data_IF_140317553003
#
_entry.id   IF_140317553003
#
_cell.length_a   1.000
_cell.length_b   1.000
_cell.length_c   1.000
_cell.angle_alpha   90.00
_cell.angle_beta   90.00
_cell.angle_gamma   90.00
#
_symmetry.space_group_name_H-M   'P 1'
#
loop_
_entity.id
_entity.type
_entity.pdbx_description
1 polymer ?
#
# COMPACT_ATOMS: atom_id res chain seq x y z
N UNK A 1 -5.34 23.20 -27.23
CA UNK A 1 -5.32 21.57 -27.34
C UNK A 1 -4.81 20.92 -26.51
N UNK A 2 -3.52 20.88 -25.91
CA UNK A 2 -2.90 20.41 -24.54
C UNK A 2 -3.58 20.27 -23.55
N UNK A 3 -4.32 21.08 -23.34
CA UNK A 3 -5.44 21.42 -21.94
C UNK A 3 -7.14 20.31 -22.32
N UNK A 4 -7.15 20.16 -23.80
CA UNK A 4 -8.29 19.68 -24.08
C UNK A 4 -8.18 18.41 -24.09
N UNK A 5 -7.08 17.47 -24.08
CA UNK A 5 -6.20 16.30 -24.31
C UNK A 5 -6.24 15.99 -22.95
N UNK A 6 -5.91 16.58 -22.28
CA UNK A 6 -5.72 16.26 -20.86
C UNK A 6 -7.07 16.33 -19.90
N UNK A 7 -8.04 17.14 -20.16
CA UNK A 7 -9.40 16.85 -19.62
C UNK A 7 -9.96 16.04 -20.26
N UNK A 8 -9.62 15.22 -21.45
CA UNK A 8 -10.19 13.95 -22.38
C UNK A 8 -9.82 12.84 -21.59
N UNK A 9 -8.62 12.96 -21.43
CA UNK A 9 -7.87 11.60 -20.54
C UNK A 9 -8.13 11.79 -19.07
N UNK A 10 -8.73 12.59 -18.46
CA UNK A 10 -9.26 12.79 -17.09
C UNK A 10 -10.35 11.89 -17.51
N UNK A 11 -11.51 12.34 -18.06
CA UNK A 11 -12.40 11.71 -18.13
C UNK A 11 -12.24 10.71 -18.34
N UNK A 12 -11.91 9.97 -19.30
CA UNK A 12 -11.69 8.29 -19.58
C UNK A 12 -11.37 7.58 -18.50
N UNK A 13 -10.73 8.46 -17.68
CA UNK A 13 -10.45 7.74 -16.31
C UNK A 13 -11.73 7.46 -15.40
N UNK A 14 -12.12 8.97 -15.17
CA UNK A 14 -13.24 8.76 -14.52
C UNK A 14 -14.41 7.72 -15.08
N UNK A 15 -14.78 7.69 -16.03
CA UNK A 15 -15.55 6.87 -17.02
C UNK A 15 -15.25 5.11 -16.28
N UNK A 16 -14.00 4.79 -16.63
CA UNK A 16 -13.57 3.15 -16.44
C UNK A 16 -13.50 3.20 -14.58
N UNK A 17 -13.49 4.22 -14.01
CA UNK A 17 -13.11 3.59 -12.07
C UNK A 17 -14.32 4.26 -11.85
N UNK A 18 -15.48 5.04 -12.19
CA UNK A 18 -16.78 4.85 -12.00
C UNK A 18 -17.59 3.82 -11.53
N UNK A 19 -17.99 2.68 -12.31
CA UNK A 19 -18.51 1.52 -11.97
C UNK A 19 -17.77 1.29 -10.79
N UNK A 20 -16.75 0.43 -10.69
CA UNK A 20 -15.71 0.36 -9.55
C UNK A 20 -15.85 0.72 -8.24
N UNK A 21 -16.18 2.47 -8.13
CA UNK A 21 -16.32 3.26 -7.68
C UNK A 21 -17.20 3.19 -6.64
N UNK A 22 -18.34 3.38 -7.56
CA UNK A 22 -19.82 3.30 -7.19
C UNK A 22 -20.21 1.92 -6.08
N UNK A 23 -19.31 0.79 -6.48
CA UNK A 23 -19.68 -0.80 -5.77
C UNK A 23 -18.68 -0.06 -4.53
N UNK A 24 -17.83 0.06 -4.65
CA UNK A 24 -16.54 0.09 -3.08
C UNK A 24 -17.98 1.38 -2.20
N UNK A 25 -18.00 2.53 -2.38
CA UNK A 25 -19.45 3.23 -2.30
C UNK A 25 -20.67 2.80 -1.37
N UNK A 26 -21.09 1.68 -2.17
CA UNK A 26 -22.38 0.87 -1.64
C UNK A 26 -21.83 -0.27 -0.70
N UNK A 27 -20.78 -1.15 -0.87
CA UNK A 27 -20.50 -1.22 0.05
C UNK A 27 -20.18 -0.84 1.52
N UNK A 28 -19.27 0.05 1.41
CA UNK A 28 -18.96 0.81 2.53
C UNK A 28 -20.40 1.42 3.25
N UNK A 29 -21.45 1.55 2.17
CA UNK A 29 -22.83 2.50 2.69
C UNK A 29 -23.05 1.11 3.56
N UNK A 30 -23.22 -0.10 2.89
CA UNK A 30 -23.73 -1.66 3.91
C UNK A 30 -22.96 -1.68 4.79
N UNK A 31 -22.03 -1.73 4.80
CA UNK A 31 -20.90 -1.95 6.00
C UNK A 31 -21.28 -0.85 7.21
N UNK A 32 -21.79 0.64 7.36
CA UNK A 32 -22.31 1.33 8.34
C UNK A 32 -23.46 0.39 9.22
N UNK A 33 -24.22 -0.24 8.66
CA UNK A 33 -25.11 -1.31 9.36
C UNK A 33 -24.21 -2.65 10.34
N UNK A 34 -24.57 -1.80 11.02
CA UNK A 34 -23.54 -3.25 12.25
C UNK A 34 -24.04 -4.13 12.36
N UNK A 35 -25.32 -4.75 11.76
CA UNK A 35 -25.43 -6.03 11.47
C UNK A 35 -25.42 -6.83 10.13
N UNK A 36 -25.01 -6.25 9.46
CA UNK A 36 -24.09 -5.97 8.17
C UNK A 36 -23.32 -6.64 8.05
N UNK A 37 -22.25 -5.42 8.78
CA UNK A 37 -20.51 -5.37 9.45
C UNK A 37 -20.29 -6.79 10.16
N UNK A 38 -21.33 -7.01 11.09
CA UNK A 38 -20.52 -8.05 11.94
C UNK A 38 -21.14 -9.57 11.03
N UNK A 39 -22.41 -9.60 10.48
CA UNK A 39 -21.98 -10.45 9.36
C UNK A 39 -21.19 -11.06 8.27
N UNK A 40 -20.50 -9.68 7.91
CA UNK A 40 -19.67 -9.90 6.59
C UNK A 40 -18.19 -10.07 7.69
N UNK A 41 -17.90 -9.76 8.69
CA UNK A 41 -16.66 -10.01 9.94
C UNK A 41 -16.64 -11.19 9.81
N UNK A 42 -17.97 -12.15 10.30
CA UNK A 42 -18.12 -13.43 10.86
C UNK A 42 -17.62 -14.51 9.88
N UNK A 43 -18.25 -14.01 8.48
CA UNK A 43 -18.12 -14.50 7.58
C UNK A 43 -16.34 -14.92 7.15
N UNK A 44 -15.97 -13.67 7.13
CA UNK A 44 -14.68 -13.30 6.81
C UNK A 44 -13.96 -14.21 7.32
N UNK A 45 -13.95 -14.41 9.19
CA UNK A 45 -13.37 -15.18 10.17
C UNK A 45 -13.56 -16.85 10.00
N UNK A 46 -14.91 -17.36 9.77
CA UNK A 46 -15.13 -18.21 9.15
C UNK A 46 -14.27 -19.04 7.51
N UNK A 47 -14.16 -17.88 6.59
CA UNK A 47 -13.64 -18.36 5.59
C UNK A 47 -12.31 -18.60 5.47
N UNK A 48 -11.38 -18.40 6.99
CA UNK A 48 -10.11 -19.05 7.19
C UNK A 48 -9.01 -18.20 6.00
N UNK A 49 -8.50 -16.92 6.66
CA UNK A 49 -7.50 -16.58 5.97
C UNK A 49 -6.24 -17.57 5.76
N UNK A 50 -5.25 -17.42 5.57
CA UNK A 50 -3.95 -18.27 5.92
C UNK A 50 -3.56 -17.15 7.22
N UNK A 51 -2.61 -18.41 8.19
CA UNK A 51 -2.43 -17.74 9.86
C UNK A 51 -1.53 -16.92 9.72
N UNK A 52 -0.77 -16.77 8.41
CA UNK A 52 0.12 -16.18 8.16
C UNK A 52 -0.14 -14.63 7.16
N UNK A 53 -1.40 -14.35 6.98
CA UNK A 53 -1.92 -13.04 6.63
C UNK A 53 -2.44 -12.54 7.68
N UNK A 54 -2.00 -11.29 7.68
CA UNK A 54 -2.71 -10.18 8.61
C UNK A 54 -4.60 -10.49 8.24
N UNK A 55 -4.87 -10.23 9.89
CA UNK A 55 -6.22 -10.38 9.98
C UNK A 55 -6.78 -8.71 9.00
N UNK A 56 -7.73 -8.94 8.48
CA UNK A 56 -8.72 -7.28 8.02
C UNK A 56 -8.86 -6.86 9.13
N UNK A 57 -8.59 -5.82 9.13
CA UNK A 57 -9.06 -4.65 10.68
C UNK A 57 -9.62 -3.71 9.86
N UNK A 58 -10.99 -4.10 9.94
CA UNK A 58 -12.03 -3.22 10.00
C UNK A 58 -12.25 -3.02 10.72
N UNK A 59 -12.88 -0.99 10.84
CA UNK A 59 -13.45 -0.78 12.16
C UNK A 59 -14.63 -1.17 12.44
N UNK A 60 -15.03 -1.25 14.03
CA UNK A 60 -16.54 -1.96 15.01
C UNK A 60 -16.89 -0.23 14.81
N UNK A 61 -16.64 0.53 15.22
CA UNK A 61 -16.93 1.78 15.94
C UNK A 61 -17.24 3.01 14.37
N UNK A 62 -16.19 3.13 13.63
CA UNK A 62 -15.93 4.11 12.67
C UNK A 62 -17.13 4.12 11.63
N UNK A 63 -17.61 5.09 10.85
CA UNK A 63 -18.09 4.77 9.71
C UNK A 63 -17.46 4.55 8.68
N UNK A 64 -17.44 3.93 7.98
CA UNK A 64 -17.17 3.98 6.41
C UNK A 64 -17.40 4.23 5.19
N UNK A 65 -18.65 4.62 5.45
CA UNK A 65 -19.22 6.10 4.22
C UNK A 65 -19.38 7.05 4.81
N UNK A 66 -18.03 7.84 4.43
CA UNK A 66 -18.11 8.99 5.00
C UNK A 66 -17.09 10.08 3.73
N UNK A 67 -17.63 10.95 3.68
CA UNK A 67 -17.13 12.03 2.09
C UNK A 67 -15.46 12.15 2.39
N UNK A 68 -14.70 11.67 3.06
CA UNK A 68 -13.53 11.25 3.68
C UNK A 68 -12.84 9.92 3.01
N UNK A 69 -13.83 8.85 2.86
CA UNK A 69 -13.51 7.66 3.10
C UNK A 69 -13.61 7.44 1.20
N UNK A 70 -14.54 8.52 0.87
CA UNK A 70 -14.89 8.12 -0.50
C UNK A 70 -13.71 9.23 -1.25
N UNK A 71 -13.03 10.25 -0.54
CA UNK A 71 -12.16 10.64 -1.67
C UNK A 71 -10.52 9.71 -1.50
N UNK A 72 -10.76 9.18 -0.41
CA UNK A 72 -9.38 8.21 -0.02
C UNK A 72 -9.63 6.64 -1.23
N UNK A 73 -11.10 6.24 -1.15
CA UNK A 73 -10.83 5.16 -1.74
C UNK A 73 -10.87 5.61 -3.53
N UNK A 74 -11.45 6.67 -3.93
CA UNK A 74 -11.39 7.43 -5.04
C UNK A 74 -9.62 7.90 -5.70
N UNK A 75 -9.04 8.00 -4.95
CA UNK A 75 -7.43 8.31 -4.66
C UNK A 75 -6.51 7.10 -5.11
N UNK A 76 -7.06 6.24 -3.88
CA UNK A 76 -6.40 4.36 -4.18
C UNK A 76 -6.79 4.40 -5.53
N UNK A 77 -7.87 4.57 -6.35
CA UNK A 77 -8.06 3.97 -7.45
C UNK A 77 -7.70 4.56 -8.53
N UNK A 78 -7.37 5.43 -8.78
CA UNK A 78 -6.43 6.35 -9.46
C UNK A 78 -5.42 6.16 -9.56
N UNK A 79 -4.61 6.03 -7.79
CA UNK A 79 -3.28 5.36 -8.28
C UNK A 79 -2.97 4.33 -8.96
N UNK A 80 -3.69 3.21 -8.31
CA UNK A 80 -3.48 2.21 -9.12
C UNK A 80 -3.78 2.43 -10.42
N UNK A 81 -4.72 2.97 -11.07
CA UNK A 81 -5.17 3.13 -12.53
C UNK A 81 -3.77 3.33 -13.30
N UNK A 82 -3.32 4.51 -12.88
CA UNK A 82 -2.21 5.27 -13.20
C UNK A 82 -1.24 5.12 -13.12
N UNK A 83 -0.50 3.79 -11.85
CA UNK A 83 0.90 3.51 -11.35
C UNK A 83 1.48 2.70 -13.26
N UNK A 84 3.02 3.15 -12.98
CA UNK A 84 3.47 2.57 -13.68
C UNK A 84 4.33 1.27 -13.79
N UNK A 85 4.18 0.82 -12.43
CA UNK A 85 4.60 -0.84 -12.10
C UNK A 85 3.75 -1.97 -12.28
N UNK A 86 4.09 -2.72 -13.03
CA UNK A 86 3.10 -3.60 -13.86
C UNK A 86 3.89 -5.16 -13.48
N UNK A 87 3.21 -6.70 -13.59
CA UNK A 87 3.93 -7.30 -13.68
C UNK A 87 4.38 -7.69 -15.16
N UNK A 88 5.46 -8.21 -14.76
CA UNK A 88 6.39 -8.77 -15.78
C UNK A 88 6.79 -7.36 -16.35
N UNK A 89 6.68 -6.48 -15.95
CA UNK A 89 7.75 -4.97 -16.65
C UNK A 89 9.05 -4.47 -15.91
N UNK A 90 9.43 -3.40 -15.95
CA UNK A 90 10.40 -3.22 -15.40
C UNK A 90 9.77 -1.87 -14.33
N UNK A 91 10.50 -2.37 -13.68
CA UNK A 91 10.36 -1.79 -11.77
C UNK A 91 10.91 -0.26 -12.07
N UNK A 92 9.54 0.79 -11.34
CA UNK A 92 9.86 2.50 -11.03
C UNK A 92 11.01 2.43 -10.58
N UNK A 93 12.57 3.28 -10.92
CA UNK A 93 13.07 3.48 -10.09
C UNK A 93 12.88 4.90 -9.25
N UNK A 94 11.93 4.91 -8.30
CA UNK A 94 11.64 6.20 -8.00
C UNK A 94 12.71 6.58 -6.79
N UNK A 95 12.62 7.85 -6.03
CA UNK A 95 13.25 8.61 -5.23
C UNK A 95 12.49 8.47 -3.76
N UNK A 96 13.36 8.07 -3.03
CA UNK A 96 13.08 8.28 -0.83
C UNK A 96 14.31 7.99 -0.37
N UNK A 97 13.66 8.13 0.78
CA UNK A 97 14.28 9.00 2.05
C UNK A 97 14.65 8.15 2.67
N UNK A 98 15.76 8.11 3.47
CA UNK A 98 16.64 7.60 4.26
C UNK A 98 15.92 7.93 5.85
N UNK A 99 15.89 7.20 6.30
CA UNK A 99 15.35 7.63 7.82
C UNK A 99 16.47 8.53 8.76
N UNK A 100 17.38 7.68 8.92
CA UNK A 100 18.43 8.31 9.78
C UNK A 100 19.18 9.47 9.39
N UNK A 101 19.43 9.60 8.02
CA UNK A 101 20.44 11.12 7.36
C UNK A 101 19.79 11.55 6.55
N UNK A 102 18.48 11.41 6.02
CA UNK A 102 17.42 11.99 5.15
C UNK A 102 18.50 12.09 3.61
N UNK A 103 19.39 11.34 3.36
CA UNK A 103 20.07 11.30 1.88
C UNK A 103 18.75 10.26 1.07
N UNK A 104 18.33 10.95 0.22
CA UNK A 104 17.87 10.84 -1.20
C UNK A 104 18.66 9.47 -1.56
N UNK A 105 17.89 8.48 -1.99
CA UNK A 105 18.29 7.27 -2.52
C UNK A 105 16.84 7.47 -3.36
N UNK A 106 17.32 6.13 -4.47
CA UNK A 106 16.05 4.78 -5.61
C UNK A 106 15.90 3.88 -4.90
N UNK A 107 14.65 3.26 -5.05
CA UNK A 107 14.25 2.02 -4.78
C UNK A 107 15.21 0.98 -4.99
N UNK A 108 15.19 1.05 -6.61
CA UNK A 108 16.33 -0.15 -7.20
C UNK A 108 18.15 -0.18 -6.69
N UNK A 109 18.10 0.84 -6.17
CA UNK A 109 19.28 1.29 -4.90
C UNK A 109 19.72 0.23 -3.70
N UNK A 110 18.36 -0.56 -3.51
CA UNK A 110 18.79 -1.43 -2.41
C UNK A 110 18.29 -3.13 -3.05
N UNK A 111 18.39 -2.85 -4.86
CA UNK A 111 18.35 -4.40 -5.27
C UNK A 111 19.91 -5.32 -5.28
N UNK A 112 20.16 -5.91 -4.44
CA UNK A 112 21.66 -6.85 -4.59
C UNK A 112 21.53 -8.02 -5.50
N UNK A 113 22.21 -7.92 -6.88
CA UNK A 113 22.41 -8.78 -7.87
C UNK A 113 20.87 -9.12 -7.86
N UNK A 114 21.04 -11.12 -7.81
CA UNK A 114 20.10 -11.60 -8.38
C UNK A 114 19.10 -12.13 -7.08
N UNK A 115 19.28 -11.44 -5.92
CA UNK A 115 18.31 -11.69 -4.77
C UNK A 115 16.82 -11.16 -4.89
N UNK A 116 15.85 -11.29 -4.63
CA UNK A 116 14.67 -10.55 -4.98
C UNK A 116 14.75 -9.39 -3.87
N UNK A 117 14.38 -8.46 -4.22
CA UNK A 117 14.17 -7.04 -3.38
C UNK A 117 12.26 -7.50 -2.99
N UNK A 118 11.95 -7.50 -1.83
CA UNK A 118 10.62 -7.48 -1.84
C UNK A 118 10.41 -5.91 -0.80
N UNK A 119 9.30 -5.58 -1.87
CA UNK A 119 8.99 -4.32 -1.15
C UNK A 119 7.47 -4.47 -0.58
N UNK A 120 7.46 -3.47 0.65
CA UNK A 120 6.43 -3.48 1.08
C UNK A 120 5.67 -1.83 1.65
N UNK A 121 5.01 -1.19 0.51
CA UNK A 121 4.50 0.13 1.28
C UNK A 121 3.32 0.09 1.88
N UNK A 122 3.54 0.84 3.27
CA UNK A 122 2.55 1.18 4.37
C UNK A 122 3.02 0.51 5.30
N UNK A 123 2.41 0.11 6.55
CA UNK A 123 2.68 0.29 7.98
C UNK A 123 2.72 -1.25 8.39
N UNK A 124 2.51 -2.44 8.14
CA UNK A 124 2.18 -3.56 8.06
C UNK A 124 3.60 -3.92 8.00
N UNK A 125 4.50 -5.00 9.25
CA UNK A 125 5.68 -5.36 8.45
C UNK A 125 5.63 -6.90 8.03
N UNK A 126 6.17 -7.34 7.16
CA UNK A 126 6.15 -8.50 6.62
C UNK A 126 7.77 -9.54 7.79
N UNK A 127 7.44 -10.78 8.28
CA UNK A 127 8.58 -11.62 9.11
C UNK A 127 9.59 -11.90 7.52
N UNK A 128 10.75 -11.39 8.85
CA UNK A 128 11.64 -11.31 7.22
C UNK A 128 11.79 -13.04 6.92
N UNK A 129 11.98 -13.04 5.76
CA UNK A 129 12.82 -14.37 4.80
C UNK A 129 14.03 -13.92 4.08
N UNK A 130 15.21 -13.18 5.28
CA UNK A 130 16.20 -12.66 4.84
C UNK A 130 17.24 -13.35 4.51
N UNK A 131 16.89 -14.49 4.49
CA UNK A 131 17.83 -15.96 3.61
C UNK A 131 17.81 -15.71 2.33
N UNK A 132 16.44 -15.77 1.66
CA UNK A 132 16.37 -15.78 0.28
C UNK A 132 15.61 -14.78 -0.05
N UNK A 133 15.67 -13.59 0.07
CA UNK A 133 15.17 -12.42 -0.20
C UNK A 133 15.29 -10.61 0.88
N UNK A 134 16.10 -9.78 -0.06
CA UNK A 134 16.27 -8.32 0.71
C UNK A 134 14.12 -7.87 0.90
N UNK A 135 14.56 -7.02 2.27
CA UNK A 135 13.18 -6.53 2.38
C UNK A 135 13.54 -5.42 2.93
N UNK A 136 12.71 -4.10 1.81
CA UNK A 136 12.93 -2.39 1.97
C UNK A 136 10.92 -2.17 2.42
N UNK A 137 11.21 -1.94 3.41
CA UNK A 137 9.89 -1.06 4.21
C UNK A 137 9.65 0.31 3.36
N UNK A 138 8.80 1.10 2.10
CA UNK A 138 8.47 2.01 1.80
C UNK A 138 7.46 2.77 2.69
N UNK A 139 7.86 3.77 3.77
CA UNK A 139 6.70 4.67 4.17
C UNK A 139 6.05 5.64 3.68
N UNK A 140 4.51 5.88 3.24
CA UNK A 140 3.66 6.49 2.27
C UNK A 140 3.24 7.66 3.28
N UNK A 141 2.11 8.10 2.18
CA UNK A 141 1.17 9.00 3.21
C UNK A 141 -0.09 8.48 3.80
N UNK A 142 -0.31 8.62 5.00
CA UNK A 142 -1.37 8.16 5.72
C UNK A 142 -2.59 7.90 5.56
N UNK A 143 -3.03 6.68 5.12
CA UNK A 143 -4.44 6.01 4.68
C UNK A 143 -5.58 6.39 5.67
N UNK A 144 -5.36 6.70 7.27
CA UNK A 144 -6.07 7.29 7.82
C UNK A 144 -5.77 8.32 9.36
N UNK A 145 -5.41 9.77 8.03
CA UNK A 145 -4.77 10.74 8.65
C UNK A 145 -5.85 11.12 9.94
N UNK A 146 -5.29 11.66 10.80
CA UNK A 146 -6.03 12.21 12.16
C UNK A 146 -7.11 13.17 11.84
N UNK A 147 -6.80 14.19 10.96
CA UNK A 147 -7.62 15.40 10.38
C UNK A 147 -7.93 15.13 9.40
N UNK A 148 -8.56 13.84 8.76
CA UNK A 148 -9.14 13.26 7.68
C UNK A 148 -10.19 12.09 7.34
N UNK A 149 -9.50 11.01 6.99
CA UNK A 149 -10.30 9.93 6.84
C UNK A 149 -9.84 8.81 8.54
N UNK A 150 -10.44 9.50 9.23
CA UNK A 150 -9.70 9.13 10.74
C UNK A 150 -10.23 7.45 11.59
N UNK A 151 -8.99 6.63 11.81
CA UNK A 151 -9.26 5.38 12.28
C UNK A 151 -9.20 5.37 13.90
N UNK A 152 -10.07 5.58 14.60
CA UNK A 152 -10.12 5.48 15.94
C UNK A 152 -9.15 3.87 16.83
N UNK A 153 -9.12 2.98 15.82
CA UNK A 153 -8.63 1.87 16.42
C UNK A 153 -7.12 2.05 15.88
N UNK A 154 -6.63 3.03 15.43
CA UNK A 154 -5.45 2.98 14.68
C UNK A 154 -3.95 3.19 16.22
N UNK A 155 -3.10 2.45 16.44
CA UNK A 155 -2.28 3.05 17.40
C UNK A 155 -1.87 3.94 17.59
N UNK A 156 -1.62 5.10 16.46
CA UNK A 156 -1.03 6.53 16.53
C UNK A 156 -2.12 7.21 15.69
N UNK A 157 -2.69 8.14 16.18
CA UNK A 157 -3.21 9.15 15.58
C UNK A 157 -2.19 10.40 14.55
N UNK A 158 -1.97 9.89 13.49
CA UNK A 158 -0.84 11.01 13.06
C UNK A 158 -1.60 11.53 11.69
N UNK A 159 -1.61 12.85 11.91
CA UNK A 159 -2.29 13.64 10.85
C UNK A 159 -1.33 13.31 9.65
N UNK A 160 -1.89 14.19 8.61
CA UNK A 160 -1.58 14.25 7.16
C UNK A 160 -0.09 14.98 7.15
N UNK A 161 1.00 14.47 6.58
CA UNK A 161 2.00 14.74 6.92
C UNK A 161 2.01 16.16 5.45
N UNK A 162 2.49 17.16 6.22
CA UNK A 162 2.47 18.64 5.64
C UNK A 162 4.37 18.77 5.03
N UNK A 163 4.82 18.14 5.63
CA UNK A 163 6.49 18.72 5.25
C UNK A 163 7.08 16.94 5.79
N UNK A 164 8.39 16.57 5.27
CA UNK A 164 9.17 15.46 5.09
C UNK A 164 9.65 14.89 6.89
N UNK A 165 9.77 16.43 7.52
CA UNK A 165 9.92 15.98 8.63
C UNK A 165 9.02 14.93 9.68
N UNK A 166 7.42 15.56 9.16
CA UNK A 166 6.02 14.95 9.53
C UNK A 166 6.13 13.58 9.75
N UNK A 167 6.74 13.12 8.26
CA UNK A 167 6.76 11.48 7.66
C UNK A 167 7.71 10.70 8.25
N UNK A 168 9.00 11.38 8.22
CA UNK A 168 9.95 10.76 8.93
C UNK A 168 9.84 10.43 10.12
N UNK A 169 9.37 11.35 11.29
CA UNK A 169 9.17 10.69 12.76
C UNK A 169 7.34 10.05 13.01
N UNK A 170 6.73 9.64 11.65
CA UNK A 170 5.89 8.67 11.51
C UNK A 170 6.35 7.79 11.43
N UNK A 171 7.11 7.20 10.24
CA UNK A 171 8.23 6.23 10.01
C UNK A 171 8.96 6.05 10.94
N UNK A 172 9.46 6.62 12.08
CA UNK A 172 10.40 6.42 13.10
C UNK A 172 9.64 5.60 13.95
N UNK A 173 8.15 6.16 14.41
CA UNK A 173 7.05 5.67 15.46
C UNK A 173 7.03 4.33 14.94
N UNK A 174 7.05 3.89 13.64
CA UNK A 174 6.86 2.11 12.99
C UNK A 174 8.19 1.66 12.91
N UNK A 175 9.30 1.97 13.03
CA UNK A 175 10.54 1.23 12.71
C UNK A 175 10.48 0.75 14.40
N UNK A 176 10.68 1.74 15.23
CA UNK A 176 10.50 1.37 16.77
C UNK A 176 9.99 0.56 17.07
N UNK A 177 8.61 0.07 16.56
CA UNK A 177 7.77 -1.43 16.54
C UNK A 177 8.22 -2.54 16.01
N UNK A 178 8.73 -2.39 15.06
CA UNK A 178 9.51 -3.89 14.09
C UNK A 178 11.42 -3.41 13.91
N UNK A 179 11.75 -3.73 15.03
CA UNK A 179 13.21 -3.71 14.57
C UNK A 179 13.77 -4.50 13.93
N UNK A 180 14.66 -3.92 12.30
CA UNK A 180 15.72 -4.86 11.96
C UNK A 180 15.20 -4.94 10.58
N UNK A 181 13.83 -4.08 9.88
CA UNK A 181 13.22 -3.71 8.84
C UNK A 181 13.74 -2.71 8.66
N UNK A 182 14.46 -2.56 7.00
CA UNK A 182 15.32 -1.65 6.50
C UNK A 182 14.00 -0.59 6.13
N UNK A 183 13.99 0.67 6.60
CA UNK A 183 12.45 1.84 5.98
C UNK A 183 13.28 2.81 5.55
N UNK A 184 12.30 3.31 4.65
CA UNK A 184 12.86 4.25 3.79
C UNK A 184 11.37 5.14 3.13
N UNK A 185 11.19 6.69 3.47
CA UNK A 185 10.30 7.08 3.68
C UNK A 185 10.03 7.51 2.08
N UNK A 186 8.53 7.66 1.50
CA UNK A 186 8.67 8.00 -0.08
C UNK A 186 8.78 9.87 0.09
N UNK A 187 8.68 10.51 -0.78
CA UNK A 187 8.72 12.26 -1.54
C UNK A 187 7.83 12.20 -0.94
N UNK A 188 7.58 13.83 -0.56
CA UNK A 188 6.60 14.37 0.11
C UNK A 188 5.77 14.83 -1.76
N UNK A 189 6.12 14.69 -2.86
CA UNK A 189 5.76 14.21 -4.02
C UNK A 189 4.76 12.70 -4.17
N UNK A 190 4.57 11.98 -3.23
CA UNK A 190 4.49 10.62 -2.91
C UNK A 190 4.60 10.06 -4.81
N UNK A 191 6.03 9.74 -5.02
CA UNK A 191 6.43 9.43 -6.36
C UNK A 191 6.49 7.96 -6.46
N UNK A 192 6.94 7.52 -5.16
CA UNK A 192 6.89 5.59 -5.02
C UNK A 192 5.57 5.29 -4.68
N UNK A 193 4.81 5.90 -4.02
CA UNK A 193 3.46 5.50 -3.72
C UNK A 193 2.44 5.43 -5.32
N UNK A 194 2.38 6.62 -6.37
CA UNK A 194 2.22 6.71 -7.32
C UNK A 194 2.37 5.98 -8.39
N UNK A 195 3.71 5.66 -8.08
CA UNK A 195 4.44 5.01 -9.13
C UNK A 195 4.00 3.63 -9.12
N UNK A 196 4.09 2.60 -7.76
CA UNK A 196 3.61 1.76 -7.51
C UNK A 196 1.76 1.54 -7.21
N UNK A 197 1.11 2.50 -7.15
CA UNK A 197 -0.58 2.44 -6.76
C UNK A 197 -0.51 1.83 -5.42
N UNK A 198 0.21 2.40 -4.47
CA UNK A 198 0.22 1.82 -3.13
C UNK A 198 -0.28 2.06 -2.15
N UNK A 199 -1.13 2.79 -2.52
CA UNK A 199 -1.57 3.49 -1.42
C UNK A 199 -2.41 2.76 -0.22
N UNK A 200 -2.63 2.88 0.73
CA UNK A 200 -3.12 1.99 1.90
C UNK A 200 -1.60 0.93 1.68
N UNK A 201 -1.82 -0.30 1.59
CA UNK A 201 -0.54 -1.31 1.90
C UNK A 201 -0.64 -2.13 0.53
N UNK A 202 0.37 -2.25 -0.10
CA UNK A 202 0.76 -3.40 -1.02
C UNK A 202 2.27 -3.81 -1.26
N UNK A 203 2.40 -4.96 -1.41
CA UNK A 203 3.28 -5.58 -1.50
C UNK A 203 3.99 -6.38 -3.27
N UNK A 204 4.97 -5.84 -3.11
CA UNK A 204 5.64 -6.32 -4.58
C UNK A 204 6.83 -7.54 -4.40
N UNK A 205 7.17 -7.71 -5.38
CA UNK A 205 8.65 -8.34 -5.60
C UNK A 205 9.66 -8.18 -6.74
N UNK A 206 10.88 -7.71 -6.52
CA UNK A 206 11.43 -7.14 -7.79
C UNK A 206 12.48 -8.03 -7.66
N UNK A 207 12.90 -8.01 -9.34
CA UNK A 207 14.27 -9.08 -9.16
C UNK A 207 14.51 -8.71 -10.65
N UNK A 208 16.11 -8.31 -10.74
CA UNK A 208 16.63 -7.98 -12.09
C UNK A 208 15.94 -7.01 -12.68
N UNK A 209 15.87 -5.61 -11.93
CA UNK A 209 15.11 -4.68 -12.46
C UNK A 209 13.72 -4.52 -13.08
N UNK A 210 12.58 -5.88 -12.66
CA UNK A 210 11.56 -6.15 -12.87
C UNK A 210 10.65 -6.25 -12.03
N UNK A 211 9.43 -6.33 -12.44
CA UNK A 211 8.23 -6.56 -11.14
C UNK A 211 7.58 -7.99 -11.51
N UNK A 212 8.24 -8.90 -10.72
CA UNK A 212 8.27 -10.31 -10.68
C UNK A 212 6.78 -10.51 -9.62
N UNK A 213 6.68 -9.94 -8.67
CA UNK A 213 5.07 -10.31 -7.91
C UNK A 213 4.26 -8.68 -7.90
N UNK A 214 3.13 -8.62 -7.52
CA UNK A 214 2.27 -7.47 -7.34
C UNK A 214 1.07 -7.74 -7.05
N UNK A 215 0.92 -7.10 -5.31
CA UNK A 215 0.22 -7.70 -4.83
C UNK A 215 -0.85 -6.88 -5.57
N UNK A 216 -2.62 -7.47 -4.01
CA UNK A 216 -3.98 -6.97 -4.56
C UNK A 216 -3.42 -5.49 -3.89
N UNK A 217 -4.86 -4.70 -4.66
CA UNK A 217 -5.03 -3.00 -3.74
C UNK A 217 -5.58 -3.32 -2.47
N UNK A 218 -4.73 -2.53 -1.32
CA UNK A 218 -5.13 -2.41 -0.32
C UNK A 218 -4.98 -3.49 0.96
N UNK A 219 -5.80 -3.27 2.03
CA UNK A 219 -5.56 -4.73 3.01
C UNK A 219 -6.13 -6.02 2.64
N UNK A 220 -7.22 -6.00 1.74
CA UNK A 220 -7.58 -6.97 1.32
C UNK A 220 -6.71 -7.33 0.11
N UNK A 221 -6.12 -7.10 -0.03
CA UNK A 221 -5.25 -7.36 -1.60
C UNK A 221 -3.75 -8.07 -1.15
N UNK A 222 -2.85 -7.74 0.63
CA UNK A 222 -2.58 -7.52 1.47
C UNK A 222 -1.90 -8.69 1.38
N UNK A 223 -1.34 -10.29 0.47
CA UNK A 223 -1.66 -11.49 1.12
C UNK A 223 -0.10 -11.86 1.27
N UNK A 224 0.69 -12.04 2.50
CA UNK A 224 1.85 -12.19 2.63
C UNK A 224 2.11 -14.34 2.30
N UNK A 225 0.81 -14.81 2.25
CA UNK A 225 1.23 -16.14 1.89
C UNK A 225 1.53 -16.80 0.48
N UNK A 226 0.98 -15.39 -0.01
CA UNK A 226 1.26 -15.19 -1.79
C UNK A 226 2.23 -15.02 -2.07
N UNK A 227 2.78 -13.72 -1.66
CA UNK A 227 4.12 -13.47 -1.50
C UNK A 227 5.33 -14.31 -0.68
N UNK A 228 4.84 -15.53 -0.30
CA UNK A 228 5.88 -16.43 0.56
C UNK A 228 5.88 -17.69 -0.49
N UNK A 229 5.31 -17.74 -1.34
CA UNK A 229 4.68 -18.88 -2.16
C UNK A 229 5.83 -18.55 -3.41
N UNK A 230 5.49 -17.00 -3.89
CA UNK A 230 6.18 -17.20 -5.26
C UNK A 230 7.55 -16.44 -4.65
N UNK A 231 8.43 -15.96 -3.63
CA UNK A 231 9.77 -16.23 -3.24
C UNK A 231 10.63 -17.61 -3.49
N UNK A 232 9.22 -18.98 -2.96
CA UNK A 232 9.95 -19.89 -2.71
C UNK A 232 10.08 -20.65 -4.25
N UNK A 233 9.29 -20.20 -4.91
CA UNK A 233 9.09 -20.26 -6.24
C UNK A 233 10.27 -19.97 -7.12
N UNK A 234 10.74 -18.24 -6.91
CA UNK A 234 11.66 -17.59 -7.68
C UNK A 234 12.90 -18.46 -7.06
N UNK A 235 13.17 -18.88 -5.70
CA UNK A 235 14.78 -19.85 -5.11
C UNK A 235 14.36 -21.66 -5.89
N UNK A 236 13.48 -21.87 -5.87
CA UNK A 236 13.25 -22.93 -6.84
C UNK A 236 14.31 -23.23 -8.10
N UNK A 237 13.64 -22.37 -8.72
CA UNK A 237 14.43 -21.83 -10.17
C UNK A 237 15.71 -21.18 -10.60
N UNK A 238 16.36 -20.83 -9.46
CA UNK A 238 17.80 -19.91 -9.93
C UNK A 238 18.94 -20.87 -8.82
#
# INVERSE_FOLDING_TARGET
MMNTMKALKNAIVCLLLLPRFLLAAVVFWLLDFSCIRKRVFLRMKEQGGDATDPPLCISDSNRLFSVESLKAVWHGHKLDFLKAAHLGRGAPNTEVVHLEDQRCSRILDYAKDKRPLILNFGSCVVQQNADIADSLVVYIEEAHPSDGWMSTDAPYQIPKHRRLEDRLNAAQLMHLEVPGCLVVVDSMENSSNAAYGAFFDRLYILQEGKVVYQGGRGPEGYRISELRDCIILLHSVN
#
